data_IF_043318309694
#
_entry.id   IF_043318309694
#
_cell.length_a   1.000
_cell.length_b   1.000
_cell.length_c   1.000
_cell.angle_alpha   90.00
_cell.angle_beta   90.00
_cell.angle_gamma   90.00
#
_symmetry.space_group_name_H-M   'P 1'
#
loop_
_entity.id
_entity.type
_entity.pdbx_description
1 polymer ?
#
# COMPACT_ATOMS: atom_id res chain seq x y z
N UNK A 1 -0.49 11.09 -3.15
CA UNK A 1 -0.65 11.11 -4.32
C UNK A 1 -0.95 10.38 -5.58
N UNK A 2 -0.37 9.60 -5.83
CA UNK A 2 -0.99 8.05 -7.18
C UNK A 2 -1.94 7.76 -6.41
N UNK A 3 -1.72 6.67 -5.60
CA UNK A 3 -3.07 6.34 -4.51
C UNK A 3 -4.29 7.02 -4.60
N UNK A 4 -4.36 8.08 -4.32
CA UNK A 4 -5.69 8.85 -4.10
C UNK A 4 -6.79 8.85 -5.40
N UNK A 5 -5.92 8.47 -6.36
CA UNK A 5 -6.36 7.94 -7.75
C UNK A 5 -7.43 6.72 -8.06
N UNK A 6 -6.58 5.83 -7.39
CA UNK A 6 -7.41 4.72 -7.51
C UNK A 6 -7.96 3.61 -6.29
N UNK A 7 -7.66 4.43 -5.16
CA UNK A 7 -8.12 4.41 -4.18
C UNK A 7 -9.91 3.62 -3.81
N UNK A 8 -10.79 5.01 -4.33
CA UNK A 8 -11.79 4.78 -4.47
C UNK A 8 -12.45 3.71 -5.11
N UNK A 9 -11.50 3.16 -6.21
CA UNK A 9 -11.84 2.20 -6.90
C UNK A 9 -11.48 0.51 -6.09
N UNK A 10 -10.51 0.65 -5.28
CA UNK A 10 -9.97 -0.87 -4.76
C UNK A 10 -11.24 -0.84 -3.84
N UNK A 11 -11.59 -2.39 -4.20
CA UNK A 11 -12.70 -2.89 -3.22
C UNK A 11 -11.53 -3.87 -2.31
N UNK A 12 -12.30 -4.27 -0.94
CA UNK A 12 -11.53 -5.06 0.08
C UNK A 12 -11.29 -6.96 -0.92
N UNK A 13 -9.83 -6.57 -0.22
CA UNK A 13 -9.22 -7.88 -1.45
C UNK A 13 -8.55 -7.71 -2.48
N UNK A 14 -8.78 -6.19 -2.63
CA UNK A 14 -7.54 -5.83 -3.37
C UNK A 14 -5.89 -5.93 -3.38
N UNK A 15 -5.45 -6.35 -4.16
CA UNK A 15 -3.64 -6.26 -3.61
C UNK A 15 -2.56 -5.22 -4.88
N UNK A 16 -2.33 -4.14 -3.66
CA UNK A 16 -1.66 -3.45 -4.50
C UNK A 16 0.21 -4.09 -4.39
N UNK A 17 0.89 -3.94 -5.73
CA UNK A 17 2.38 -4.49 -5.46
C UNK A 17 3.28 -3.31 -5.41
N UNK A 18 3.96 -2.68 -5.09
CA UNK A 18 4.45 -1.16 -5.04
C UNK A 18 5.94 -1.51 -5.45
N UNK A 19 6.57 -1.67 -6.75
CA UNK A 19 8.17 -1.74 -6.82
C UNK A 19 8.95 -0.41 -6.37
N UNK A 20 9.64 -0.77 -5.90
CA UNK A 20 11.05 0.87 -5.28
C UNK A 20 10.08 1.74 -4.37
N UNK A 21 9.44 0.98 -3.57
CA UNK A 21 8.61 1.19 -2.68
C UNK A 21 9.84 2.28 -1.67
N UNK A 22 10.54 1.69 -1.06
CA UNK A 22 11.51 2.84 -0.39
C UNK A 22 11.82 4.21 -0.87
N UNK A 23 11.66 4.51 -2.18
CA UNK A 23 11.82 6.27 -2.88
C UNK A 23 10.80 6.65 -2.36
N UNK A 24 9.20 6.23 -2.05
CA UNK A 24 8.24 6.62 -1.56
C UNK A 24 7.94 6.62 -0.06
N UNK A 25 8.78 7.33 0.73
CA UNK A 25 8.63 7.19 1.96
C UNK A 25 7.02 7.69 2.41
N UNK A 26 6.64 8.68 2.00
CA UNK A 26 5.19 8.58 2.29
C UNK A 26 3.81 7.78 2.07
N UNK A 27 4.28 6.62 0.88
CA UNK A 27 3.66 5.67 0.65
C UNK A 27 3.59 4.53 1.60
N UNK A 28 5.22 4.36 1.96
CA UNK A 28 5.25 3.18 2.90
C UNK A 28 4.47 3.79 4.46
N UNK A 29 4.73 4.96 5.18
CA UNK A 29 4.26 5.36 6.11
C UNK A 29 2.70 5.29 6.53
N UNK A 30 1.86 5.79 4.88
CA UNK A 30 0.54 5.54 4.74
C UNK A 30 0.56 3.85 4.74
N UNK A 31 1.08 3.15 4.17
CA UNK A 31 0.57 1.75 4.14
C UNK A 31 0.58 0.87 5.16
N UNK A 32 2.10 1.51 6.34
CA UNK A 32 2.17 0.82 7.38
C UNK A 32 1.20 1.08 8.35
N UNK A 33 0.73 2.46 8.23
CA UNK A 33 -0.12 2.79 9.29
C UNK A 33 -1.11 2.12 10.26
N UNK A 34 -0.91 1.48 11.36
CA UNK A 34 -2.16 0.84 11.72
C UNK A 34 -3.91 1.46 11.61
N UNK A 35 -4.68 1.13 11.02
CA UNK A 35 -5.72 1.26 11.17
C UNK A 35 -6.79 1.86 9.97
N UNK A 36 -5.17 1.99 8.78
CA UNK A 36 -5.74 2.37 7.85
C UNK A 36 -6.78 1.87 6.74
N UNK A 37 -6.99 0.44 6.59
CA UNK A 37 -7.36 0.20 5.79
C UNK A 37 -6.58 -1.30 4.93
N UNK A 38 -5.45 -1.26 4.72
CA UNK A 38 -4.86 -1.74 4.81
C UNK A 38 -3.80 -2.46 5.56
N UNK A 39 -3.38 -3.90 4.98
CA UNK A 39 -2.30 -4.62 5.76
C UNK A 39 -1.35 -4.77 4.71
N UNK A 40 -0.27 -4.61 5.18
CA UNK A 40 1.35 -4.60 4.63
C UNK A 40 2.26 -4.96 5.20
N UNK A 41 3.22 -5.26 4.23
CA UNK A 41 4.83 -5.97 4.44
C UNK A 41 5.53 -5.65 3.38
N UNK A 42 6.76 -5.91 4.09
CA UNK A 42 8.05 -5.56 3.26
C UNK A 42 7.98 -7.07 1.95
N UNK A 43 8.00 -7.20 0.77
CA UNK A 43 8.45 -8.29 0.39
C UNK A 43 9.66 -7.93 -1.05
N UNK A 44 10.64 -8.31 -0.76
CA UNK A 44 11.97 -8.67 -1.54
C UNK A 44 12.66 -7.10 -1.67
N UNK A 45 13.31 -6.99 -0.54
CA UNK A 45 14.22 -5.69 0.09
C UNK A 45 13.44 -4.10 -0.51
N UNK A 46 12.97 -4.09 -1.84
CA UNK A 46 12.52 -2.62 -2.58
C UNK A 46 10.82 -2.82 -2.41
N UNK A 47 10.35 -3.85 -2.72
CA UNK A 47 8.78 -4.21 -3.08
C UNK A 47 8.21 -4.15 -1.42
N UNK A 48 6.40 -3.38 -1.80
CA UNK A 48 5.78 -3.08 -0.81
C UNK A 48 4.61 -4.10 -1.29
N UNK A 49 4.20 -5.05 -0.08
CA UNK A 49 2.75 -5.48 -0.78
C UNK A 49 1.84 -5.15 -0.07
N UNK A 50 0.34 -4.73 -0.51
CA UNK A 50 -0.60 -4.64 0.48
C UNK A 50 -1.53 -4.82 0.08
N UNK A 51 -2.67 -5.82 0.77
CA UNK A 51 -4.26 -5.81 0.87
C UNK A 51 -5.32 -4.85 1.48
N UNK A 52 -5.87 -4.43 0.62
CA UNK A 52 -7.07 -3.73 1.16
C UNK A 52 -7.81 -4.50 2.00
N UNK A 53 -7.95 -4.43 3.56
CA UNK A 53 -8.74 -5.25 4.08
C UNK A 53 -10.40 -4.71 4.65
N UNK A 54 -10.60 -3.47 4.34
CA UNK A 54 -12.11 -3.25 4.60
C UNK A 54 -12.67 -2.81 3.32
#
# INVERSE_FOLDING_TARGET
MTLDLLEDRLKPGAIIVADNADDSPDYLSRMRKPGNGYMSTAFADDVELSVRID
#
